data_IF_938760976472
#
_entry.id   IF_938760976472
#
_cell.length_a   1.000
_cell.length_b   1.000
_cell.length_c   1.000
_cell.angle_alpha   90.00
_cell.angle_beta   90.00
_cell.angle_gamma   90.00
#
_symmetry.space_group_name_H-M   'P 1'
#
loop_
_entity.id
_entity.type
_entity.pdbx_description
1 polymer ?
#
# COMPACT_ATOMS: atom_id res chain seq x y z
N UNK A 1 10.18 23.25 40.77
CA UNK A 1 9.09 22.42 40.93
C UNK A 1 8.47 21.72 39.43
N UNK A 2 9.54 20.25 39.39
CA UNK A 2 9.36 19.64 38.54
C UNK A 2 8.31 18.42 38.19
N UNK A 3 7.37 18.29 37.11
CA UNK A 3 6.56 17.26 36.84
C UNK A 3 7.23 15.46 36.70
N UNK A 4 6.94 14.60 37.66
CA UNK A 4 7.75 13.11 37.27
C UNK A 4 6.24 12.62 35.76
N UNK A 5 7.01 12.45 34.81
CA UNK A 5 6.01 10.92 34.37
C UNK A 5 6.90 9.73 33.93
N UNK A 6 7.00 8.54 34.95
CA UNK A 6 7.71 7.57 34.29
C UNK A 6 6.84 6.11 34.80
N UNK A 7 5.17 6.22 34.82
CA UNK A 7 5.10 5.01 35.55
C UNK A 7 4.20 3.79 34.07
N UNK A 8 3.34 4.80 33.08
CA UNK A 8 2.58 4.22 32.14
C UNK A 8 3.39 3.54 30.97
N UNK A 9 4.87 3.51 30.77
CA UNK A 9 5.31 2.96 29.61
C UNK A 9 6.25 1.53 30.34
N UNK A 10 6.11 1.19 31.75
CA UNK A 10 6.45 0.21 32.06
C UNK A 10 4.98 -0.53 32.04
N UNK A 11 4.04 -0.79 32.24
CA UNK A 11 2.81 -1.52 32.02
C UNK A 11 2.55 -1.71 30.52
N UNK A 12 2.76 -0.86 29.39
CA UNK A 12 2.45 -1.65 28.43
C UNK A 12 3.50 -2.61 27.48
N UNK A 13 5.03 -2.45 27.98
CA UNK A 13 5.90 -3.80 27.86
C UNK A 13 5.97 -5.26 28.46
N UNK A 14 5.05 -5.15 29.83
CA UNK A 14 5.25 -5.77 30.05
C UNK A 14 3.57 -6.82 30.11
N UNK A 15 2.76 -6.50 29.18
CA UNK A 15 1.35 -7.19 28.61
C UNK A 15 1.85 -8.30 27.77
N UNK A 16 2.91 -7.69 26.59
CA UNK A 16 3.09 -8.35 25.38
C UNK A 16 4.51 -9.37 25.60
N UNK A 17 4.74 -9.82 27.04
CA UNK A 17 5.45 -10.70 27.49
C UNK A 17 4.54 -12.03 27.86
N UNK A 18 3.67 -11.90 28.54
CA UNK A 18 3.04 -13.01 28.70
C UNK A 18 2.11 -13.95 27.88
N UNK A 19 1.98 -12.98 26.43
CA UNK A 19 1.49 -14.01 25.25
C UNK A 19 1.93 -15.24 24.76
N UNK A 20 2.68 -15.81 24.92
CA UNK A 20 3.25 -16.81 24.59
C UNK A 20 2.59 -18.32 25.64
N UNK A 21 1.40 -18.37 24.49
CA UNK A 21 0.45 -19.76 24.78
C UNK A 21 1.50 -20.76 24.38
N UNK A 22 1.71 -21.47 25.40
CA UNK A 22 2.33 -22.81 24.46
C UNK A 22 1.60 -23.93 24.10
N UNK A 23 2.07 -24.19 22.74
CA UNK A 23 1.29 -24.60 21.81
C UNK A 23 1.34 -25.91 22.01
N UNK A 24 -0.40 -26.71 22.71
CA UNK A 24 0.64 -28.43 22.74
C UNK A 24 0.22 -28.91 21.18
N UNK A 25 1.22 -29.43 21.25
CA UNK A 25 1.51 -30.54 19.93
C UNK A 25 0.67 -31.51 20.71
N UNK A 26 -0.54 -32.03 19.63
CA UNK A 26 -1.07 -33.39 19.96
C UNK A 26 -0.48 -34.08 19.59
N UNK A 27 0.27 -35.11 20.57
CA UNK A 27 0.42 -36.91 20.00
C UNK A 27 -0.10 -37.78 19.51
N UNK A 28 0.03 -38.10 18.02
CA UNK A 28 -0.81 -38.88 17.19
C UNK A 28 -0.91 -40.10 17.83
N UNK A 29 -2.06 -40.68 17.69
CA UNK A 29 -2.40 -42.03 17.70
C UNK A 29 -1.80 -42.83 16.48
N UNK A 30 -0.87 -43.52 16.36
CA UNK A 30 -1.14 -44.03 15.03
C UNK A 30 -2.03 -45.77 15.20
N UNK A 31 -2.30 -45.69 14.03
CA UNK A 31 -3.27 -46.75 13.01
C UNK A 31 -5.02 -46.21 12.72
N UNK A 32 -4.97 -46.20 11.38
CA UNK A 32 -5.73 -46.69 10.39
C UNK A 32 -6.35 -46.14 9.12
N UNK A 33 -5.55 -46.44 8.45
CA UNK A 33 -5.09 -46.08 6.83
C UNK A 33 -6.36 -46.98 5.82
N UNK A 34 -7.31 -46.05 5.97
CA UNK A 34 -8.08 -46.49 4.87
C UNK A 34 -9.46 -45.19 4.54
N UNK A 35 -9.38 -44.49 3.13
CA UNK A 35 -10.51 -43.36 3.39
C UNK A 35 -10.42 -42.16 3.87
N UNK A 36 -9.72 -41.64 4.56
CA UNK A 36 -9.00 -40.81 5.05
C UNK A 36 -8.32 -39.75 4.80
N UNK A 37 -7.40 -39.99 4.05
CA UNK A 37 -6.59 -39.30 2.88
C UNK A 37 -6.94 -38.01 2.22
N UNK A 38 -7.82 -38.91 1.66
CA UNK A 38 -8.34 -37.95 0.48
C UNK A 38 -9.06 -36.32 1.49
N UNK A 39 -9.90 -36.75 2.15
CA UNK A 39 -10.41 -35.62 2.56
C UNK A 39 -9.38 -34.83 3.47
N UNK A 40 -8.06 -35.31 4.21
CA UNK A 40 -6.97 -35.01 4.89
C UNK A 40 -6.68 -33.37 3.56
N UNK A 41 -6.22 -34.24 2.17
CA UNK A 41 -5.58 -33.43 1.54
C UNK A 41 -6.65 -32.35 0.83
N UNK A 42 -8.13 -32.71 0.64
CA UNK A 42 -9.33 -31.97 0.70
C UNK A 42 -8.93 -31.05 1.52
N UNK A 43 -9.20 -31.07 2.64
CA UNK A 43 -9.59 -30.17 4.04
C UNK A 43 -8.31 -29.28 4.15
N UNK A 44 -6.72 -29.81 3.60
CA UNK A 44 -5.71 -28.88 3.46
C UNK A 44 -5.90 -27.87 2.68
N UNK A 45 -5.98 -28.20 1.45
CA UNK A 45 -6.63 -27.92 0.49
C UNK A 45 -7.05 -26.10 0.44
N UNK A 46 -8.24 -27.00 1.34
CA UNK A 46 -9.56 -25.59 1.49
C UNK A 46 -8.98 -24.78 2.64
N UNK A 47 -7.91 -25.26 3.40
CA UNK A 47 -7.34 -24.21 4.66
C UNK A 47 -6.94 -23.25 3.98
N UNK A 48 -5.27 -23.76 3.10
CA UNK A 48 -5.07 -22.75 1.87
C UNK A 48 -5.38 -21.93 0.69
N UNK A 49 -6.49 -22.41 0.55
CA UNK A 49 -7.44 -21.56 -0.17
C UNK A 49 -7.97 -20.22 0.37
N UNK A 50 -8.59 -20.49 1.31
CA UNK A 50 -9.06 -19.85 2.71
C UNK A 50 -8.38 -18.63 3.11
N UNK A 51 -6.79 -19.12 3.45
CA UNK A 51 -6.02 -17.86 3.77
C UNK A 51 -5.73 -17.12 2.50
N UNK A 52 -5.70 -17.30 1.51
CA UNK A 52 -5.26 -16.51 0.19
C UNK A 52 -6.06 -15.67 -0.13
N UNK A 53 -7.33 -15.32 0.60
CA UNK A 53 -8.39 -14.20 0.51
C UNK A 53 -8.46 -13.62 1.34
N UNK A 54 -7.66 -13.01 2.22
CA UNK A 54 -7.55 -11.98 3.44
C UNK A 54 -6.05 -11.05 2.74
N UNK A 55 -5.25 -11.42 2.16
CA UNK A 55 -3.92 -10.36 2.11
C UNK A 55 -3.79 -9.50 1.17
N UNK A 56 -3.66 -8.01 1.13
CA UNK A 56 -3.66 -7.26 -0.55
C UNK A 56 -2.60 -7.51 -1.01
N UNK A 57 -2.19 -6.54 -1.77
CA UNK A 57 -0.76 -6.78 -2.66
C UNK A 57 0.21 -7.23 -1.96
N UNK A 58 0.94 -7.77 -1.29
CA UNK A 58 1.95 -8.21 -0.80
C UNK A 58 1.73 -10.04 -1.06
N UNK A 59 0.17 -10.26 -1.36
CA UNK A 59 -0.25 -11.63 -1.62
C UNK A 59 0.49 -12.48 -3.31
N UNK A 60 0.76 -11.17 -3.94
CA UNK A 60 1.17 -12.04 -5.46
C UNK A 60 2.42 -12.25 -4.96
N UNK A 61 3.39 -11.66 -4.62
CA UNK A 61 4.91 -11.60 -4.33
C UNK A 61 5.06 -13.29 -3.56
N UNK A 62 4.05 -13.47 -2.32
CA UNK A 62 3.95 -14.52 -1.22
C UNK A 62 3.44 -15.68 -2.49
N UNK A 63 2.73 -15.64 -3.32
CA UNK A 63 1.70 -16.99 -4.00
C UNK A 63 3.12 -16.98 -5.06
N UNK A 64 3.56 -16.15 -5.85
CA UNK A 64 4.13 -16.72 -7.32
C UNK A 64 5.52 -17.30 -6.40
N UNK A 65 6.07 -16.88 -4.87
CA UNK A 65 7.48 -17.35 -4.66
C UNK A 65 6.74 -18.54 -4.24
N UNK A 66 5.89 -18.93 -3.65
CA UNK A 66 5.51 -20.38 -2.87
C UNK A 66 5.59 -21.46 -4.23
N UNK A 67 4.64 -20.89 -5.73
CA UNK A 67 4.40 -21.76 -6.30
C UNK A 67 6.03 -21.76 -7.22
N UNK A 68 6.85 -21.12 -7.37
CA UNK A 68 8.33 -21.00 -7.78
C UNK A 68 9.16 -22.34 -7.08
N UNK A 69 9.05 -21.60 -5.67
CA UNK A 69 9.51 -22.58 -4.61
C UNK A 69 9.37 -24.29 -4.56
N UNK A 70 7.73 -24.36 -4.17
CA UNK A 70 7.30 -26.06 -5.04
C UNK A 70 7.94 -26.81 -6.17
N UNK A 71 7.61 -25.67 -6.92
CA UNK A 71 7.91 -26.53 -8.30
C UNK A 71 9.80 -26.47 -8.59
N UNK A 72 10.40 -25.82 -7.98
CA UNK A 72 11.84 -26.31 -7.86
C UNK A 72 12.62 -27.15 -7.29
N UNK A 73 11.65 -27.11 -5.80
CA UNK A 73 11.78 -27.91 -5.11
C UNK A 73 11.98 -29.42 -5.20
N UNK A 74 10.55 -29.74 -6.07
CA UNK A 74 10.19 -30.57 -6.57
C UNK A 74 10.68 -31.50 -7.99
N UNK A 75 11.69 -30.86 -8.76
CA UNK A 75 12.07 -31.08 -9.83
C UNK A 75 13.48 -31.33 -9.62
N UNK A 76 14.40 -30.65 -8.32
CA UNK A 76 15.51 -31.09 -7.83
C UNK A 76 15.47 -31.92 -6.74
N UNK A 77 14.56 -32.09 -5.79
CA UNK A 77 14.45 -33.20 -5.26
C UNK A 77 15.07 -32.11 -3.51
N UNK A 78 15.53 -31.15 -3.71
CA UNK A 78 16.45 -30.64 -2.68
C UNK A 78 15.47 -29.46 -2.53
N UNK A 79 14.71 -29.71 -0.84
CA UNK A 79 13.98 -28.24 -0.27
C UNK A 79 14.57 -27.17 -0.36
N UNK A 80 16.31 -27.17 0.09
CA UNK A 80 16.84 -25.73 0.31
C UNK A 80 16.98 -25.06 -1.26
N UNK A 81 16.69 -25.96 -2.45
CA UNK A 81 16.51 -24.85 -4.09
C UNK A 81 15.60 -24.37 -3.90
N UNK A 82 14.79 -25.23 -3.55
CA UNK A 82 13.11 -24.86 -3.86
C UNK A 82 13.00 -23.18 -2.94
N UNK A 83 13.55 -23.74 -1.58
CA UNK A 83 13.19 -22.71 -0.48
C UNK A 83 14.46 -20.94 -1.44
N UNK A 84 14.81 -21.25 -1.41
CA UNK A 84 16.20 -20.18 -2.42
C UNK A 84 15.47 -19.18 -3.40
N UNK A 85 14.81 -20.44 -4.52
CA UNK A 85 13.99 -20.09 -5.71
C UNK A 85 12.44 -19.13 -5.17
N UNK A 86 11.95 -19.77 -4.13
CA UNK A 86 11.12 -19.42 -3.75
C UNK A 86 11.31 -17.78 -3.14
N UNK A 87 12.23 -17.61 -2.33
CA UNK A 87 12.29 -16.10 -1.95
C UNK A 87 13.04 -15.04 -3.29
N UNK A 88 13.78 -15.56 -4.11
CA UNK A 88 14.14 -14.83 -5.17
C UNK A 88 13.03 -14.44 -5.84
N UNK A 89 11.76 -15.19 -6.52
CA UNK A 89 10.70 -15.19 -7.03
C UNK A 89 10.06 -13.76 -6.52
N UNK A 90 9.62 -14.45 -5.08
CA UNK A 90 8.88 -13.63 -4.49
C UNK A 90 9.67 -11.90 -4.51
N UNK A 91 11.17 -11.75 -3.84
CA UNK A 91 11.29 -10.63 -3.94
C UNK A 91 11.60 -9.54 -5.45
N UNK A 92 11.65 -10.42 -6.24
CA UNK A 92 11.30 -9.90 -7.91
C UNK A 92 10.19 -9.25 -8.08
N UNK A 93 9.25 -10.39 -7.63
CA UNK A 93 7.51 -10.05 -7.85
C UNK A 93 7.39 -8.65 -7.14
N UNK A 94 7.55 -8.65 -5.90
CA UNK A 94 7.28 -7.70 -5.08
C UNK A 94 7.86 -6.06 -5.35
N UNK A 95 9.41 -6.08 -5.96
CA UNK A 95 9.90 -5.19 -6.75
C UNK A 95 8.86 -4.78 -7.84
N UNK A 96 8.54 -5.21 -8.68
CA UNK A 96 8.08 -5.33 -10.15
C UNK A 96 6.66 -5.08 -9.83
N UNK A 97 5.98 -5.32 -9.04
CA UNK A 97 4.93 -4.93 -7.81
C UNK A 97 4.98 -2.91 -8.15
N UNK A 98 5.54 -2.95 -6.52
CA UNK A 98 6.25 -1.79 -6.48
C UNK A 98 6.70 -0.93 -6.92
N UNK A 99 7.43 -1.14 -8.45
CA UNK A 99 7.76 -0.16 -9.12
C UNK A 99 6.56 -0.01 -9.94
N UNK A 100 5.63 -0.58 -10.44
CA UNK A 100 4.27 -0.37 -11.24
C UNK A 100 3.70 0.43 -10.47
N UNK A 101 3.34 0.06 -9.08
CA UNK A 101 2.50 1.11 -8.22
C UNK A 101 3.38 2.62 -8.16
N UNK A 102 4.63 2.69 -7.88
CA UNK A 102 4.80 4.38 -8.03
C UNK A 102 4.98 4.88 -9.09
N UNK A 103 5.15 3.95 -10.58
CA UNK A 103 4.35 4.63 -11.42
C UNK A 103 3.28 5.38 -11.98
N UNK A 104 2.62 4.48 -11.47
CA UNK A 104 1.06 5.13 -11.47
C UNK A 104 0.94 6.18 -10.68
N UNK A 105 1.22 5.81 -9.33
CA UNK A 105 1.21 7.42 -7.96
C UNK A 105 2.25 8.37 -9.37
N UNK A 106 3.25 8.37 -9.78
CA UNK A 106 3.83 9.34 -10.37
C UNK A 106 3.24 9.70 -12.22
N UNK A 107 2.60 9.05 -12.38
CA UNK A 107 1.59 9.23 -13.69
C UNK A 107 0.56 10.64 -13.17
N UNK A 108 -0.47 10.23 -11.61
CA UNK A 108 -1.34 10.84 -11.12
C UNK A 108 -0.52 11.78 -10.93
N UNK A 109 0.19 12.39 -10.08
CA UNK A 109 1.01 13.87 -9.47
C UNK A 109 1.08 14.57 -10.86
N UNK A 110 1.46 13.93 -11.19
CA UNK A 110 2.08 14.61 -12.94
C UNK A 110 0.70 14.75 -13.53
N UNK A 111 -0.04 14.49 -13.40
CA UNK A 111 -0.69 15.12 -14.59
C UNK A 111 -2.13 16.11 -13.39
N UNK A 112 -1.91 15.93 -12.14
CA UNK A 112 -2.38 16.96 -11.43
C UNK A 112 -1.75 18.35 -11.19
N UNK A 113 -0.39 18.22 -11.12
CA UNK A 113 0.98 19.07 -11.05
C UNK A 113 0.45 20.05 -12.73
N UNK A 114 0.43 19.58 -14.02
CA UNK A 114 0.75 20.02 -14.86
C UNK A 114 -0.94 20.74 -15.25
N UNK A 115 -2.35 20.12 -14.61
CA UNK A 115 -3.27 20.57 -14.69
C UNK A 115 -3.31 22.09 -13.80
N UNK A 116 -2.88 22.05 -12.66
CA UNK A 116 -2.87 23.24 -11.77
C UNK A 116 -1.58 23.85 -11.83
N UNK A 117 -0.43 24.11 -12.49
CA UNK A 117 0.08 24.87 -13.66
C UNK A 117 -0.12 25.47 -14.74
N UNK A 118 -1.43 24.76 -15.43
CA UNK A 118 -2.08 25.56 -16.41
C UNK A 118 -3.45 26.66 -15.92
N UNK A 119 -3.69 26.35 -15.03
CA UNK A 119 -4.92 27.04 -14.45
C UNK A 119 -4.52 28.39 -13.68
N UNK A 120 -5.76 29.54 -14.02
CA UNK A 120 -5.32 30.43 -13.05
C UNK A 120 -5.81 30.35 -11.71
N UNK A 121 -5.37 31.24 -10.88
CA UNK A 121 -5.74 31.43 -9.22
C UNK A 121 -7.44 31.72 -8.86
N UNK A 122 -7.45 30.20 -8.61
CA UNK A 122 -9.16 30.43 -8.07
C UNK A 122 -9.93 29.45 -9.03
N UNK A 123 -9.61 29.03 -10.30
CA UNK A 123 -10.08 28.17 -11.10
C UNK A 123 -10.04 26.36 -10.18
N UNK A 124 -11.18 26.14 -10.56
CA UNK A 124 -11.89 24.81 -9.90
C UNK A 124 -11.60 23.91 -11.41
N UNK A 125 -10.95 22.69 -11.70
CA UNK A 125 -11.23 21.64 -12.69
C UNK A 125 -11.23 20.33 -11.83
N UNK A 126 -12.12 19.36 -12.62
CA UNK A 126 -11.92 18.01 -12.65
C UNK A 126 -10.53 17.52 -12.97
N UNK A 127 -10.19 16.39 -12.10
CA UNK A 127 -8.85 15.85 -12.86
C UNK A 127 -9.36 14.08 -12.91
N UNK A 128 -9.14 13.31 -13.73
CA UNK A 128 -9.46 11.68 -13.77
C UNK A 128 -8.09 10.85 -14.06
N UNK A 129 -7.48 10.01 -13.36
CA UNK A 129 -6.74 9.22 -14.68
C UNK A 129 -6.82 7.53 -14.40
N UNK A 130 -7.03 7.44 -15.58
CA UNK A 130 -7.40 5.55 -15.80
C UNK A 130 -6.08 4.64 -16.14
N UNK A 131 -5.78 3.33 -15.75
CA UNK A 131 -4.92 2.84 -16.15
C UNK A 131 -5.48 1.84 -17.35
N UNK A 132 -4.51 1.42 -17.60
CA UNK A 132 -4.84 -0.13 -18.80
C UNK A 132 -5.68 -1.24 -17.82
N UNK A 133 -5.00 -1.48 -16.57
CA UNK A 133 -4.97 -1.84 -15.84
C UNK A 133 -6.02 -1.12 -14.72
N UNK A 134 -7.08 -1.63 -13.98
CA UNK A 134 -8.15 -0.55 -13.60
C UNK A 134 -7.62 -0.34 -11.98
N UNK A 135 -6.10 -0.29 -12.22
CA UNK A 135 -5.19 -0.32 -10.58
C UNK A 135 -4.73 1.12 -10.44
N UNK A 136 -5.26 1.48 -8.98
CA UNK A 136 -4.31 3.10 -8.92
C UNK A 136 -5.64 4.00 -10.04
N UNK A 137 -6.64 3.89 -10.52
CA UNK A 137 -7.63 4.85 -11.30
C UNK A 137 -7.82 5.95 -10.07
N UNK A 138 -7.95 6.85 -10.48
CA UNK A 138 -7.88 8.21 -9.53
C UNK A 138 -8.89 9.01 -9.99
N UNK A 139 -9.82 9.90 -9.45
CA UNK A 139 -10.57 10.97 -9.88
C UNK A 139 -10.61 12.17 -9.37
N UNK A 140 -11.16 13.46 -8.83
CA UNK A 140 -11.38 14.21 -8.29
C UNK A 140 -11.18 15.94 -8.70
N UNK A 141 -11.08 16.51 -7.88
CA UNK A 141 -11.24 18.02 -8.23
C UNK A 141 -9.43 18.93 -7.76
N UNK A 142 -9.23 19.59 -8.50
CA UNK A 142 -8.02 20.10 -8.05
C UNK A 142 -9.09 21.92 -8.65
N UNK A 143 -8.17 22.65 -7.35
CA UNK A 143 -8.39 23.86 -6.84
C UNK A 143 -7.16 24.64 -7.21
N UNK A 144 -6.51 25.99 -7.75
CA UNK A 144 -5.44 26.59 -7.43
C UNK A 144 -5.88 27.62 -6.70
N UNK A 145 -5.29 27.97 -5.23
CA UNK A 145 -5.06 28.86 -4.62
C UNK A 145 -4.27 29.85 -4.85
N UNK A 146 -3.16 29.72 -4.98
CA UNK A 146 -2.00 30.90 -4.90
C UNK A 146 -1.26 30.37 -5.96
N UNK A 147 -0.41 31.58 -6.73
CA UNK A 147 0.70 31.60 -7.22
C UNK A 147 1.91 32.63 -6.64
N UNK A 148 3.13 31.92 -6.72
CA UNK A 148 3.57 32.53 -6.09
C UNK A 148 5.33 32.47 -6.93
N UNK A 149 6.16 33.24 -6.39
CA UNK A 149 7.85 33.00 -7.52
C UNK A 149 8.74 33.20 -6.25
N UNK A 150 9.28 31.87 -6.34
CA UNK A 150 10.34 31.63 -5.66
C UNK A 150 12.25 31.95 -5.94
N UNK A 151 13.04 32.04 -5.11
CA UNK A 151 14.12 32.54 -5.86
C UNK A 151 14.80 31.28 -7.28
N UNK A 152 14.22 30.24 -7.62
CA UNK A 152 14.35 29.01 -7.96
C UNK A 152 13.47 28.75 -9.22
N UNK A 153 12.31 29.07 -9.21
CA UNK A 153 10.86 28.83 -10.07
C UNK A 153 10.08 29.41 -9.27
N UNK A 154 8.94 29.73 -10.62
CA UNK A 154 7.11 30.13 -10.34
C UNK A 154 6.83 28.71 -9.89
N UNK A 155 5.85 29.00 -8.51
CA UNK A 155 5.16 27.85 -8.39
C UNK A 155 3.73 28.34 -8.02
N UNK A 156 3.19 27.34 -7.81
CA UNK A 156 1.35 27.66 -7.67
C UNK A 156 1.31 26.74 -5.93
N UNK A 157 0.59 27.10 -5.15
CA UNK A 157 0.00 25.66 -4.38
C UNK A 157 -1.68 26.28 -5.36
N UNK A 158 -2.22 24.22 -4.35
CA UNK A 158 -3.47 24.22 -4.64
C UNK A 158 -4.16 23.37 -3.77
N UNK A 159 -5.09 23.15 -3.72
CA UNK A 159 -6.00 21.82 -3.14
C UNK A 159 -6.28 21.04 -4.28
N UNK A 160 -6.61 19.62 -3.79
CA UNK A 160 -6.93 18.50 -4.39
C UNK A 160 -7.87 17.66 -3.74
N UNK A 161 -8.65 16.82 -4.56
CA UNK A 161 -9.16 16.10 -3.75
C UNK A 161 -8.90 15.21 -4.48
N UNK A 162 -9.41 13.38 -3.61
CA UNK A 162 -9.45 12.07 -4.09
C UNK A 162 -10.64 11.91 -3.67
N UNK A 163 -11.78 11.27 -4.87
CA UNK A 163 -12.80 10.61 -4.42
C UNK A 163 -12.67 8.81 -4.50
N UNK A 164 -12.60 8.23 -3.65
CA UNK A 164 -12.91 7.07 -3.13
C UNK A 164 -14.49 6.58 -3.60
N UNK A 165 -14.72 5.25 -4.45
CA UNK A 165 -15.81 5.14 -4.46
C UNK A 165 -16.80 5.77 -5.68
N UNK A 166 -17.47 5.04 -6.09
CA UNK A 166 -18.86 5.79 -7.14
C UNK A 166 -19.99 6.04 -5.95
N UNK A 167 -21.26 6.90 -6.45
CA UNK A 167 -22.14 6.85 -5.70
C UNK A 167 -22.78 7.61 -4.79
N UNK A 168 -23.57 7.77 -3.70
CA UNK A 168 -23.93 8.43 -2.72
C UNK A 168 -23.23 7.82 -1.82
N UNK A 169 -22.09 7.15 -1.54
CA UNK A 169 -21.64 6.70 -0.34
C UNK A 169 -19.79 6.98 -0.94
N UNK A 170 -19.64 7.99 -1.62
CA UNK A 170 -18.32 8.39 -2.24
C UNK A 170 -18.11 8.76 -1.20
N UNK A 171 -16.34 8.74 -0.53
CA UNK A 171 -15.51 9.65 0.16
C UNK A 171 -14.94 10.50 -0.35
N UNK A 172 -14.55 11.55 -0.14
CA UNK A 172 -13.42 12.89 -0.66
C UNK A 172 -12.41 13.15 0.23
N UNK A 173 -11.37 12.73 0.23
CA UNK A 173 -10.26 13.08 1.02
C UNK A 173 -9.31 14.63 0.09
N UNK A 174 -9.39 15.71 0.79
CA UNK A 174 -8.68 16.86 0.40
C UNK A 174 -7.63 17.19 1.03
N UNK A 175 -6.33 17.59 0.01
CA UNK A 175 -5.28 17.75 0.29
C UNK A 175 -4.81 18.86 -0.29
N UNK A 176 -3.82 19.63 0.29
CA UNK A 176 -3.04 20.66 0.08
C UNK A 176 -1.69 20.28 -0.78
N UNK A 177 -1.76 20.63 -1.65
CA UNK A 177 -0.31 20.50 -2.10
C UNK A 177 0.37 21.53 -3.10
N UNK A 178 1.55 21.36 -3.64
CA UNK A 178 2.71 22.72 -4.38
C UNK A 178 3.05 22.36 -5.31
N UNK A 179 2.86 22.48 -6.79
CA UNK A 179 3.64 22.50 -7.67
C UNK A 179 4.49 23.66 -8.32
N UNK A 180 5.92 23.11 -8.72
CA UNK A 180 6.70 24.32 -9.50
C UNK A 180 7.61 24.35 -10.93
N UNK A 181 7.48 25.00 -11.66
CA UNK A 181 7.78 24.72 -13.07
C UNK A 181 8.97 24.71 -12.92
N UNK A 182 9.67 23.79 -13.66
CA UNK A 182 10.69 22.96 -14.28
C UNK A 182 10.71 23.15 -15.57
N UNK A 183 12.12 22.64 -16.16
CA UNK A 183 11.99 22.89 -17.71
C UNK A 183 11.47 22.06 -18.37
N UNK A 184 11.14 21.01 -17.91
CA UNK A 184 10.01 19.96 -18.27
C UNK A 184 8.72 19.78 -17.92
N UNK A 185 8.06 21.21 -17.40
CA UNK A 185 6.93 21.53 -17.03
C UNK A 185 6.70 21.71 -15.27
N UNK A 186 5.74 21.54 -14.89
CA UNK A 186 5.23 21.38 -13.80
C UNK A 186 5.38 20.16 -13.21
N UNK A 187 6.13 20.50 -11.79
CA UNK A 187 6.29 18.84 -11.02
C UNK A 187 6.06 19.17 -9.72
N UNK A 188 5.30 18.09 -8.97
CA UNK A 188 5.34 18.12 -7.72
C UNK A 188 6.03 18.69 -6.70
N UNK A 189 6.02 19.16 -5.86
CA UNK A 189 6.83 19.88 -4.67
C UNK A 189 6.80 19.34 -3.78
N UNK A 190 5.24 19.44 -3.26
CA UNK A 190 5.33 18.95 -1.64
C UNK A 190 3.22 18.81 -1.44
N UNK A 191 3.22 17.62 -0.83
CA UNK A 191 1.56 17.65 -0.37
C UNK A 191 1.20 17.17 1.40
N UNK A 192 0.31 17.89 1.45
CA UNK A 192 -0.17 17.45 2.81
C UNK A 192 -1.58 17.49 2.60
N UNK A 193 -2.07 16.55 3.87
CA UNK A 193 -3.87 16.52 4.10
C UNK A 193 -4.18 17.60 4.93
N UNK A 194 -5.40 18.28 4.13
CA UNK A 194 -5.78 19.33 4.44
C UNK A 194 -6.72 19.33 5.97
N UNK A 195 -6.19 19.50 6.66
CA UNK A 195 -6.94 19.02 7.88
C UNK A 195 -6.89 20.89 8.99
N UNK A 196 -7.97 20.59 10.11
CA UNK A 196 -8.44 21.91 10.16
C UNK A 196 -7.17 22.07 11.59
N UNK A 197 -6.68 21.17 12.10
CA UNK A 197 -5.62 21.88 12.83
C UNK A 197 -4.79 22.27 12.45
N UNK A 198 -4.19 22.86 10.94
CA UNK A 198 -3.13 24.03 10.66
C UNK A 198 -3.85 24.79 10.85
N UNK A 199 -5.31 25.13 10.84
CA UNK A 199 -5.66 26.61 10.91
C UNK A 199 -5.51 27.49 12.25
N UNK A 200 -5.05 26.70 13.00
CA UNK A 200 -5.59 26.75 14.62
C UNK A 200 -3.60 27.49 14.54
N UNK A 201 -2.74 27.00 13.76
CA UNK A 201 -1.32 27.37 14.36
C UNK A 201 -0.84 28.62 12.85
N UNK A 202 -1.90 29.66 12.38
CA UNK A 202 -1.26 30.34 11.86
C UNK A 202 -1.85 32.16 12.66
#
# INVERSE_FOLDING_TARGET
MLPRPRKEHALIEQRLINGTRTALVPSTPAAALSGNRLRLVLAGALCVGASLLTSGCSSVGAASGAAAGVASGLVTSNPAIGIGVGIAVQAATDEAVGRYMRTMHTDQQNLIAALAGAMPVGETRPWAVKHTLPIENGHGQVRVTRAFSSALALCKDFVFSVQDGDGPNAHEDWYTASACRQDKGWKWASAEPAVERWGALQ
#
